data_IF_287226266079
#
_entry.id   IF_287226266079
#
_cell.length_a   1.000
_cell.length_b   1.000
_cell.length_c   1.000
_cell.angle_alpha   90.00
_cell.angle_beta   90.00
_cell.angle_gamma   90.00
#
_symmetry.space_group_name_H-M   'P 1'
#
loop_
_entity.id
_entity.type
_entity.pdbx_description
1 polymer ?
#
# COMPACT_ATOMS: atom_id res chain seq x y z
N UNK A 1 -11.87 10.49 -14.01
CA UNK A 1 -10.86 9.85 -14.22
C UNK A 1 -10.75 8.94 -12.84
N UNK A 2 -11.06 7.96 -12.96
CA UNK A 2 -10.65 7.09 -11.28
C UNK A 2 -9.32 7.10 -10.95
N UNK A 3 -8.88 7.39 -9.78
CA UNK A 3 -7.39 6.70 -9.52
C UNK A 3 -7.20 5.51 -8.92
N UNK A 4 -6.33 5.28 -9.67
CA UNK A 4 -5.95 3.43 -9.25
C UNK A 4 -5.16 3.37 -8.27
N UNK A 5 -5.42 2.43 -7.13
CA UNK A 5 -4.64 1.91 -6.17
C UNK A 5 -4.35 -0.01 -6.31
N UNK A 6 -3.26 0.16 -6.12
CA UNK A 6 -2.84 -1.26 -6.55
C UNK A 6 -2.23 -2.02 -4.94
N UNK A 7 -3.46 -3.00 -5.06
CA UNK A 7 -3.23 -3.47 -3.43
C UNK A 7 -2.36 -4.42 -3.40
N UNK A 8 -1.49 -4.81 -2.26
CA UNK A 8 -0.67 -5.99 -2.39
C UNK A 8 -0.96 -6.74 -0.94
N UNK A 9 -1.28 -7.92 -0.77
CA UNK A 9 -0.86 -8.15 0.47
C UNK A 9 -1.71 -10.46 0.13
N UNK A 10 -0.82 -11.24 0.41
CA UNK A 10 -1.22 -12.28 -0.38
C UNK A 10 -2.22 -13.10 0.76
N UNK A 11 -3.18 -12.13 1.72
CA UNK A 11 -4.67 -12.86 2.19
C UNK A 11 -5.63 -12.18 1.13
N UNK A 12 -6.10 -13.16 0.22
CA UNK A 12 -7.00 -13.04 -0.29
C UNK A 12 -8.29 -12.63 0.29
N UNK A 13 -8.72 -12.84 1.64
CA UNK A 13 -9.52 -12.35 2.18
C UNK A 13 -9.68 -10.72 2.71
N UNK A 14 -8.74 -10.36 3.07
CA UNK A 14 -8.06 -9.35 3.36
C UNK A 14 -7.88 -8.53 2.16
N UNK A 15 -7.64 -8.97 1.15
CA UNK A 15 -7.50 -7.89 -0.18
C UNK A 15 -9.20 -7.54 -0.32
N UNK A 16 -9.97 -8.39 -0.32
CA UNK A 16 -11.05 -8.71 -0.76
C UNK A 16 -12.16 -7.67 -0.26
N UNK A 17 -12.04 -7.34 1.18
CA UNK A 17 -12.45 -6.67 2.21
C UNK A 17 -11.50 -5.22 1.97
N UNK A 18 -10.40 -4.60 1.89
CA UNK A 18 -9.98 -3.55 1.31
C UNK A 18 -9.88 -3.42 0.08
N UNK A 19 -10.18 -3.83 -0.86
CA UNK A 19 -10.64 -3.58 -2.10
C UNK A 19 -12.54 -3.09 -2.38
N UNK A 20 -13.00 -4.34 -1.44
CA UNK A 20 -14.51 -3.33 -1.24
C UNK A 20 -14.31 -1.53 -0.65
N UNK A 21 -13.82 -1.36 0.39
CA UNK A 21 -13.61 -0.13 0.60
C UNK A 21 -13.08 0.65 -0.32
N UNK A 22 -11.87 0.54 -1.16
CA UNK A 22 -11.50 1.55 -2.21
C UNK A 22 -12.73 1.66 -3.15
N UNK A 23 -13.21 0.74 -3.71
CA UNK A 23 -14.36 0.74 -4.78
C UNK A 23 -15.32 0.98 -4.42
N UNK A 24 -15.86 1.38 -2.95
CA UNK A 24 -16.64 2.00 -2.86
C UNK A 24 -16.72 3.79 -2.18
N UNK A 25 -15.27 3.82 -2.04
CA UNK A 25 -15.12 5.37 -2.31
C UNK A 25 -14.92 6.14 -3.48
N UNK A 26 -15.16 5.40 -4.82
CA UNK A 26 -14.61 5.49 -6.22
C UNK A 26 -13.06 5.25 -7.18
N UNK A 27 -12.07 4.28 -6.38
CA UNK A 27 -10.73 3.88 -6.68
C UNK A 27 -11.02 2.88 -7.60
N UNK A 28 -9.99 2.71 -8.64
CA UNK A 28 -10.09 1.72 -9.50
C UNK A 28 -9.24 0.87 -8.55
N UNK A 29 -9.13 -0.71 -8.65
CA UNK A 29 -8.61 -1.50 -7.55
C UNK A 29 -7.84 -2.30 -8.40
N UNK A 30 -6.56 -2.62 -8.72
CA UNK A 30 -5.86 -3.74 -9.33
C UNK A 30 -5.06 -4.27 -7.97
N UNK A 31 -4.78 -6.08 -7.98
CA UNK A 31 -4.56 -6.74 -6.81
C UNK A 31 -3.44 -7.59 -7.03
N UNK A 32 -2.57 -7.78 -6.28
CA UNK A 32 -1.17 -8.44 -6.14
C UNK A 32 -0.97 -9.56 -5.25
N UNK A 33 -0.73 -10.66 -5.41
CA UNK A 33 -0.69 -11.59 -3.75
C UNK A 33 0.60 -11.91 -3.65
N UNK A 34 1.46 -11.07 -4.56
CA UNK A 34 3.03 -11.31 -4.08
C UNK A 34 3.83 -10.33 -4.33
N UNK A 35 5.39 -10.11 -4.22
CA UNK A 35 6.15 -9.18 -4.62
C UNK A 35 6.43 -9.01 -5.61
N UNK A 36 6.46 -10.23 -6.51
CA UNK A 36 6.73 -9.95 -8.24
C UNK A 36 5.99 -9.76 -8.39
N UNK A 37 4.62 -10.31 -8.60
CA UNK A 37 3.35 -10.12 -8.73
C UNK A 37 3.19 -8.25 -8.69
N UNK A 38 3.54 -7.79 -7.40
CA UNK A 38 3.20 -6.11 -7.21
C UNK A 38 4.06 -5.77 -7.97
N UNK A 39 5.36 -5.59 -8.59
CA UNK A 39 6.42 -5.42 -9.61
C UNK A 39 5.94 -5.16 -10.51
N UNK A 40 5.12 -6.55 -11.38
CA UNK A 40 4.78 -6.49 -12.44
C UNK A 40 3.18 -5.81 -12.96
N UNK A 41 2.53 -5.89 -11.70
CA UNK A 41 1.49 -4.97 -11.59
C UNK A 41 1.39 -3.56 -11.71
N UNK A 42 2.45 -2.87 -10.79
CA UNK A 42 2.90 -1.44 -10.90
C UNK A 42 3.40 -0.83 -12.21
N UNK A 43 4.00 -1.76 -12.73
CA UNK A 43 4.99 -1.99 -14.32
C UNK A 43 3.91 -1.18 -15.18
N UNK A 44 3.04 -2.60 -15.29
CA UNK A 44 2.32 -2.45 -16.34
C UNK A 44 1.06 -1.41 -16.06
N UNK A 45 0.21 -1.44 -14.94
CA UNK A 45 -1.30 -0.42 -14.56
C UNK A 45 -0.89 0.76 -14.08
N UNK A 46 0.38 1.06 -13.76
CA UNK A 46 1.12 2.42 -13.54
C UNK A 46 -0.07 3.02 -12.38
N UNK A 47 -0.24 2.04 -10.98
CA UNK A 47 -1.18 2.89 -10.28
C UNK A 47 -0.43 4.17 -9.36
N UNK A 48 -1.71 5.02 -9.18
CA UNK A 48 -1.31 6.22 -8.57
C UNK A 48 -0.98 5.95 -7.03
N UNK A 49 -1.16 4.89 -6.19
CA UNK A 49 -1.00 4.74 -4.79
C UNK A 49 -0.62 3.30 -4.91
N UNK A 50 -0.02 2.83 -3.93
CA UNK A 50 0.13 1.16 -3.30
C UNK A 50 -0.25 1.06 -2.07
N UNK A 51 -0.59 0.53 -1.53
CA UNK A 51 -1.08 -0.19 -0.37
C UNK A 51 -0.34 -1.51 -0.09
N UNK A 52 0.57 -1.79 0.17
CA UNK A 52 1.32 -2.85 0.41
C UNK A 52 1.73 -3.77 1.81
N UNK A 53 1.21 -4.75 2.10
CA UNK A 53 1.28 -5.46 3.19
C UNK A 53 2.96 -5.65 3.23
N UNK A 54 3.46 -5.40 5.17
CA UNK A 54 4.61 -5.57 5.23
C UNK A 54 5.32 -7.01 5.58
N UNK A 55 4.46 -8.10 5.73
CA UNK A 55 4.94 -9.30 6.12
C UNK A 55 3.89 -10.43 4.72
N UNK A 56 4.79 -10.64 3.89
CA UNK A 56 4.02 -11.44 2.57
C UNK A 56 4.86 -12.82 2.50
N UNK A 57 4.13 -14.19 2.15
CA UNK A 57 5.00 -15.07 1.97
C UNK A 57 5.90 -14.71 0.82
N UNK A 58 7.50 -15.45 1.04
CA UNK A 58 8.57 -15.37 -0.34
C UNK A 58 8.94 -13.93 -0.45
N UNK A 59 8.45 -12.56 -0.04
CA UNK A 59 9.44 -11.34 -0.26
C UNK A 59 8.44 -10.67 0.77
N UNK A 60 9.68 -9.76 1.43
CA UNK A 60 9.17 -8.69 2.80
C UNK A 60 8.98 -7.33 2.28
N UNK A 61 7.89 -7.23 2.42
CA UNK A 61 6.75 -5.45 2.46
C UNK A 61 8.20 -4.82 2.02
N UNK A 62 9.35 -4.70 2.98
CA UNK A 62 10.43 -3.83 2.91
C UNK A 62 11.25 -3.67 1.54
N UNK A 63 11.32 -5.12 1.09
CA UNK A 63 12.12 -5.06 -0.11
C UNK A 63 11.19 -4.96 -1.35
N UNK A 64 10.03 -4.87 -1.35
CA UNK A 64 9.46 -4.65 -2.14
C UNK A 64 9.10 -3.02 -2.40
N UNK A 65 9.24 -2.35 -0.72
CA UNK A 65 9.38 -0.98 -1.41
C UNK A 65 10.40 -0.10 -1.76
N UNK A 66 11.32 -0.72 -1.29
CA UNK A 66 12.61 -0.38 -2.29
C UNK A 66 12.76 -0.88 -3.34
N UNK A 67 12.27 -1.53 -3.90
CA UNK A 67 12.21 -1.69 -5.44
C UNK A 67 11.34 -0.97 -6.22
N UNK A 68 10.01 -0.75 -5.29
CA UNK A 68 9.41 0.20 -6.24
C UNK A 68 9.38 1.85 -5.86
N UNK A 69 10.67 2.10 -4.94
CA UNK A 69 11.09 3.26 -4.78
C UNK A 69 12.34 3.64 -5.95
N UNK A 70 12.90 2.37 -6.34
CA UNK A 70 13.97 2.38 -7.43
C UNK A 70 12.99 2.38 -8.98
N UNK A 71 12.21 1.60 -8.90
CA UNK A 71 11.40 1.75 -10.14
C UNK A 71 10.89 3.02 -10.79
N UNK A 72 10.56 3.69 -9.23
CA UNK A 72 9.55 5.04 -9.60
C UNK A 72 10.16 5.70 -8.48
N UNK A 73 11.22 6.79 -8.13
CA UNK A 73 11.18 7.49 -6.98
C UNK A 73 10.12 8.66 -6.57
N UNK A 74 8.90 8.90 -7.24
CA UNK A 74 7.64 9.48 -6.84
C UNK A 74 6.48 8.43 -6.53
N UNK A 75 6.71 7.29 -6.14
CA UNK A 75 5.97 6.32 -6.17
C UNK A 75 5.26 6.96 -4.41
N UNK A 76 4.33 6.31 -4.35
CA UNK A 76 3.47 6.75 -2.88
C UNK A 76 2.97 5.29 -2.44
N UNK A 77 3.42 4.95 -1.63
CA UNK A 77 3.47 3.53 -0.80
C UNK A 77 2.81 3.72 0.63
N UNK A 78 1.62 3.18 0.35
CA UNK A 78 1.47 3.25 2.04
C UNK A 78 1.35 1.68 2.63
N UNK A 79 2.36 1.23 3.68
CA UNK A 79 2.56 0.12 4.04
C UNK A 79 1.67 -0.17 5.54
N UNK A 80 1.07 -1.31 4.87
CA UNK A 80 0.38 -1.72 6.29
C UNK A 80 0.42 -2.93 6.90
N UNK A 81 0.11 -3.29 8.27
CA UNK A 81 1.43 -4.01 9.26
C UNK A 81 0.63 -4.24 10.25
N UNK A 82 0.11 -5.43 10.80
CA UNK A 82 -0.30 -6.06 12.22
C UNK A 82 1.39 -5.55 12.88
N UNK A 83 1.95 -5.10 13.08
CA UNK A 83 3.37 -4.96 13.59
C UNK A 83 3.14 -3.43 14.51
N UNK A 84 2.60 -3.59 16.07
CA UNK A 84 2.66 -2.59 16.23
C UNK A 84 3.96 -1.77 16.85
N UNK A 85 4.77 -2.28 16.72
CA UNK A 85 6.36 -1.83 16.98
C UNK A 85 6.34 -0.82 16.03
N UNK A 86 6.99 0.92 17.36
CA UNK A 86 7.44 1.80 16.90
C UNK A 86 8.49 2.05 15.75
N UNK A 87 9.29 0.95 16.03
CA UNK A 87 10.98 0.91 15.47
C UNK A 87 10.03 0.38 13.73
N UNK A 88 9.31 -0.77 13.70
CA UNK A 88 8.66 -0.72 12.09
C UNK A 88 8.03 0.08 11.73
N UNK A 89 7.58 1.08 12.23
CA UNK A 89 7.07 2.49 11.78
C UNK A 89 7.62 3.39 10.68
N UNK A 90 9.33 3.26 12.19
CA UNK A 90 10.20 4.34 11.52
C UNK A 90 10.65 3.62 10.12
N UNK A 91 11.08 2.28 10.48
CA UNK A 91 11.91 1.75 8.97
C UNK A 91 11.13 1.73 8.13
N UNK A 92 9.86 1.92 7.72
CA UNK A 92 9.44 2.55 6.38
C UNK A 92 9.30 3.75 6.02
N UNK A 93 9.45 4.40 7.60
CA UNK A 93 9.04 5.63 7.03
C UNK A 93 10.25 5.87 6.16
N UNK A 94 11.58 5.74 7.19
CA UNK A 94 12.96 5.77 6.46
C UNK A 94 13.29 5.30 4.80
N UNK A 95 12.20 4.52 4.90
CA UNK A 95 12.57 3.26 3.22
C UNK A 95 12.38 4.17 2.38
N UNK A 96 11.12 5.39 2.88
CA UNK A 96 10.31 6.26 1.64
C UNK A 96 8.64 6.26 1.59
N UNK A 97 8.34 5.29 2.59
CA UNK A 97 7.17 4.97 2.01
C UNK A 97 6.16 6.05 2.60
N UNK A 98 5.16 6.69 2.12
CA UNK A 98 4.41 7.90 2.33
C UNK A 98 3.44 7.61 3.00
N UNK A 99 3.22 6.65 4.19
CA UNK A 99 2.09 6.25 5.03
C UNK A 99 2.02 5.06 5.76
N UNK A 100 1.73 5.03 6.79
CA UNK A 100 1.43 3.58 7.60
C UNK A 100 0.40 3.31 8.19
N UNK A 101 0.03 2.21 8.04
CA UNK A 101 -1.91 2.03 8.71
C UNK A 101 -1.26 0.35 9.56
N UNK A 102 -1.75 0.25 10.59
CA UNK A 102 -1.47 -0.54 11.62
C UNK A 102 -2.94 -1.34 11.37
N UNK A 103 -2.73 -2.55 11.15
CA UNK A 103 -3.78 -4.12 10.96
C UNK A 103 -4.81 -3.99 12.27
N UNK A 104 -5.68 -4.52 12.68
CA UNK A 104 -6.77 -4.45 11.64
C UNK A 104 -7.29 -3.20 10.98
N UNK A 105 -7.45 -2.80 10.14
CA UNK A 105 -7.62 -1.20 10.01
C UNK A 105 -9.01 -0.70 9.94
N UNK A 106 -10.00 0.37 10.29
CA UNK A 106 -11.42 0.56 10.26
C UNK A 106 -11.62 1.37 8.73
N UNK A 107 -12.52 0.49 7.70
CA UNK A 107 -12.78 1.71 6.62
C UNK A 107 -12.33 2.55 6.56
N UNK A 108 -12.87 3.59 7.62
CA UNK A 108 -12.67 4.71 7.27
C UNK A 108 -10.87 5.24 7.54
N UNK A 109 -10.48 4.64 8.20
CA UNK A 109 -9.02 4.62 8.07
C UNK A 109 -8.19 4.47 6.92
N UNK A 110 -8.65 3.41 6.03
CA UNK A 110 -7.98 2.96 5.10
C UNK A 110 -8.10 3.86 3.88
N UNK A 111 -9.75 4.57 3.64
CA UNK A 111 -10.14 6.00 2.89
C UNK A 111 -9.57 6.86 2.91
N UNK A 112 -9.38 7.15 4.51
CA UNK A 112 -8.86 8.81 4.54
C UNK A 112 -7.00 8.85 4.32
N UNK A 113 -6.91 7.45 4.72
CA UNK A 113 -5.13 7.32 4.41
C UNK A 113 -5.00 7.73 3.18
N UNK A 114 -5.37 6.81 1.96
CA UNK A 114 -5.42 7.42 0.62
C UNK A 114 -5.78 8.39 0.36
N UNK A 115 -6.64 9.01 0.50
CA UNK A 115 -7.52 10.38 0.09
C UNK A 115 -5.90 11.42 0.52
N UNK A 116 -5.49 11.03 1.33
CA UNK A 116 -4.76 11.85 1.83
C UNK A 116 -3.12 12.12 1.27
N UNK A 117 -2.81 10.72 1.17
CA UNK A 117 -1.62 10.49 0.08
C UNK A 117 -2.03 10.74 -1.24
N UNK A 118 -3.10 10.51 -2.08
CA UNK A 118 -3.39 11.23 -3.24
C UNK A 118 -3.50 12.48 -3.30
N UNK A 119 -4.12 13.34 -2.28
CA UNK A 119 -3.48 15.19 -2.54
C UNK A 119 -2.08 15.47 -1.87
N UNK A 120 -1.15 14.46 -2.05
CA UNK A 120 -0.29 15.02 -1.84
C UNK A 120 0.71 14.92 -0.16
N UNK A 121 -0.41 14.68 0.97
CA UNK A 121 0.16 14.49 1.48
C UNK A 121 0.96 13.41 2.05
N UNK A 122 0.97 13.18 3.16
CA UNK A 122 1.94 11.92 4.26
C UNK A 122 1.30 11.60 5.42
N UNK A 123 1.03 10.08 6.26
CA UNK A 123 0.50 9.93 7.57
C UNK A 123 1.52 10.16 8.70
N UNK A 124 2.65 10.73 8.45
CA UNK A 124 3.85 10.98 9.29
C UNK A 124 3.47 11.77 10.53
N UNK A 125 2.03 12.12 10.70
CA UNK A 125 2.30 13.22 12.03
C UNK A 125 1.29 12.68 13.05
#
# INVERSE_FOLDING_TARGET
>A
MSLRVLLVDDSGMARRSTRRVLESAGYDVVEADDGLSALERFAIDKPDVVLLDLVMKGMYGLDVLAKLIELNPAVRVIVMSADVQTSSRDMVKEAGAAGFINKPAAPGEIEAAVSRIVGGGTTWN
#
